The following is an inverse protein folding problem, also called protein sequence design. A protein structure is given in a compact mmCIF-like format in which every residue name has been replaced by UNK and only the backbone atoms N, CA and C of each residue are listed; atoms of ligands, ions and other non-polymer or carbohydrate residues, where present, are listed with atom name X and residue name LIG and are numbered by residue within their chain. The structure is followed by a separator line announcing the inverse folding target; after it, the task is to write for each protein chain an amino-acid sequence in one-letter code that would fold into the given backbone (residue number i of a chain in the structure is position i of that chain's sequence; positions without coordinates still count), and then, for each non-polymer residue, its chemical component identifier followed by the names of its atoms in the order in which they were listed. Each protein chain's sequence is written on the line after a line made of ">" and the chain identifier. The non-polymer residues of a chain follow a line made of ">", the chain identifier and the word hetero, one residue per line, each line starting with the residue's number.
data_IF_716731852046
#
_entry.id   IF_716731852046
#
_cell.length_a   1.000
_cell.length_b   1.000
_cell.length_c   1.000
_cell.angle_alpha   90.00
_cell.angle_beta   90.00
_cell.angle_gamma   90.00
#
_symmetry.space_group_name_H-M   'P 1'
#
loop_
_entity.id
_entity.type
_entity.pdbx_description
1 polymer ?
#
# COMPACT_ATOMS: atom_id res chain seq x y z
N UNK A 1 -18.83 0.24 -12.98
CA UNK A 1 -18.48 1.05 -14.14
C UNK A 1 -17.62 0.23 -14.80
N UNK A 2 -17.77 0.00 -16.31
CA UNK A 2 -16.74 -0.82 -17.36
C UNK A 2 -16.17 0.08 -17.67
N UNK A 3 -15.00 -0.49 -18.31
CA UNK A 3 -13.75 0.05 -19.01
C UNK A 3 -13.20 -1.27 -20.73
N UNK A 4 -12.95 -0.89 -21.51
CA UNK A 4 -11.91 -1.49 -22.61
C UNK A 4 -10.74 -1.42 -22.27
N UNK A 5 -10.04 -2.70 -22.00
CA UNK A 5 -8.30 -2.80 -22.79
C UNK A 5 -7.98 -4.25 -23.13
N UNK A 6 -7.12 -3.65 -23.93
CA UNK A 6 -6.06 -4.50 -25.47
C UNK A 6 -5.83 -5.62 -24.00
N UNK A 7 -5.46 -6.57 -24.12
CA UNK A 7 -4.82 -7.63 -23.58
C UNK A 7 -4.13 -9.03 -24.41
N UNK A 8 -3.26 -9.36 -24.66
CA UNK A 8 -3.01 -10.66 -25.67
C UNK A 8 -3.57 -11.72 -25.20
N UNK A 9 -3.95 -11.97 -26.08
CA UNK A 9 -4.75 -13.26 -26.59
C UNK A 9 -4.39 -14.79 -25.30
N UNK A 10 -2.41 -14.64 -25.17
CA UNK A 10 -2.28 -15.63 -24.36
C UNK A 10 -2.44 -15.07 -23.22
N UNK A 11 -3.03 -13.96 -22.35
CA UNK A 11 -2.81 -13.55 -20.89
C UNK A 11 -4.24 -14.15 -20.87
N UNK A 12 -5.13 -14.05 -21.55
CA UNK A 12 -6.78 -14.34 -21.59
C UNK A 12 -6.80 -15.80 -21.07
N UNK A 13 -6.15 -16.75 -22.23
CA UNK A 13 -6.23 -17.76 -21.76
C UNK A 13 -5.78 -18.58 -20.41
N UNK A 14 -4.54 -17.67 -19.97
CA UNK A 14 -4.12 -17.71 -18.85
C UNK A 14 -5.17 -17.35 -17.69
N UNK A 15 -5.65 -16.19 -18.00
CA UNK A 15 -6.59 -16.05 -16.90
C UNK A 15 -7.59 -17.35 -16.67
N UNK A 16 -8.42 -17.03 -17.61
CA UNK A 16 -9.18 -18.49 -17.91
C UNK A 16 -8.85 -19.57 -17.35
N UNK A 17 -8.08 -20.23 -17.46
CA UNK A 17 -7.56 -21.52 -16.95
C UNK A 17 -7.22 -21.44 -15.23
N UNK A 18 -6.69 -20.17 -15.11
CA UNK A 18 -6.79 -19.25 -13.36
C UNK A 18 -8.05 -19.61 -12.79
N UNK A 19 -8.84 -18.98 -13.32
CA UNK A 19 -10.21 -18.42 -13.09
C UNK A 19 -11.04 -20.10 -12.85
N UNK A 20 -10.72 -21.01 -13.63
CA UNK A 20 -11.64 -22.37 -13.58
C UNK A 20 -10.55 -22.79 -12.33
N UNK A 21 -9.48 -22.85 -12.14
CA UNK A 21 -8.78 -23.72 -11.61
C UNK A 21 -9.49 -23.48 -10.05
N UNK A 22 -9.25 -22.27 -10.16
CA UNK A 22 -9.46 -21.12 -8.61
C UNK A 22 -11.08 -21.28 -8.41
N UNK A 23 -11.74 -21.41 -9.15
CA UNK A 23 -13.45 -21.69 -9.21
C UNK A 23 -13.97 -20.65 -8.93
N UNK A 24 -13.39 -19.32 -9.64
CA UNK A 24 -13.91 -18.04 -9.84
C UNK A 24 -13.88 -17.21 -11.13
N UNK A 25 -14.54 -16.23 -11.26
CA UNK A 25 -14.47 -15.42 -12.54
C UNK A 25 -13.76 -14.89 -13.04
N UNK A 26 -13.04 -15.02 -14.24
CA UNK A 26 -11.72 -14.03 -14.69
C UNK A 26 -11.94 -12.47 -14.32
N UNK A 27 -13.12 -11.81 -14.14
CA UNK A 27 -13.42 -10.46 -14.27
C UNK A 27 -13.17 -9.63 -12.60
N UNK A 28 -13.20 -11.33 -11.65
CA UNK A 28 -12.83 -11.24 -10.26
C UNK A 28 -11.49 -11.24 -10.20
N UNK A 29 -10.38 -11.89 -10.89
CA UNK A 29 -9.30 -11.98 -10.97
C UNK A 29 -8.50 -11.01 -11.31
N UNK A 30 -9.08 -10.48 -12.29
CA UNK A 30 -9.15 -8.90 -12.84
C UNK A 30 -9.26 -7.96 -11.97
N UNK A 31 -10.28 -8.19 -11.07
CA UNK A 31 -10.23 -6.91 -9.84
C UNK A 31 -9.17 -7.14 -8.61
N UNK A 32 -8.92 -8.22 -8.53
CA UNK A 32 -7.61 -8.85 -7.21
C UNK A 32 -6.54 -8.30 -7.65
N UNK A 33 -6.35 -8.52 -9.36
CA UNK A 33 -5.06 -7.87 -9.69
C UNK A 33 -4.77 -6.14 -9.81
N UNK A 34 -5.69 -5.21 -10.09
CA UNK A 34 -5.89 -4.16 -10.04
C UNK A 34 -5.95 -4.03 -8.31
N UNK A 35 -6.58 -4.04 -7.75
CA UNK A 35 -6.40 -4.20 -6.03
C UNK A 35 -4.93 -4.39 -5.17
N UNK A 36 -4.30 -5.16 -6.05
CA UNK A 36 -2.74 -5.78 -5.31
C UNK A 36 -2.09 -4.74 -5.69
N UNK A 37 -2.30 -4.50 -7.25
CA UNK A 37 -1.42 -3.27 -7.81
C UNK A 37 -1.90 -1.87 -7.25
N UNK A 38 -2.97 -1.68 -7.18
CA UNK A 38 -2.91 -0.08 -6.17
C UNK A 38 -2.29 -0.58 -4.92
N UNK A 39 -2.14 -1.77 -4.01
CA UNK A 39 -1.85 -1.29 -2.61
C UNK A 39 0.06 -1.82 -2.90
N UNK A 40 0.47 -1.87 -4.46
CA UNK A 40 1.87 -2.16 -4.15
C UNK A 40 2.42 -0.50 -4.62
N UNK A 41 1.51 -0.05 -5.49
CA UNK A 41 1.73 1.25 -6.06
C UNK A 41 1.47 2.78 -4.78
N UNK A 42 0.94 2.37 -4.17
CA UNK A 42 0.24 2.70 -2.79
C UNK A 42 1.50 3.48 -2.64
N UNK A 43 2.29 2.59 -1.77
CA UNK A 43 3.13 2.96 -0.82
C UNK A 43 2.88 2.65 0.39
N UNK A 44 1.75 2.79 1.12
CA UNK A 44 1.13 3.47 1.55
C UNK A 44 1.74 3.49 3.20
N UNK A 45 2.67 2.48 3.56
CA UNK A 45 3.32 2.46 4.56
C UNK A 45 4.49 4.29 4.58
N UNK A 46 4.96 4.17 3.70
CA UNK A 46 5.85 5.52 3.55
C UNK A 46 5.22 6.52 3.30
N UNK A 47 4.51 6.99 2.84
CA UNK A 47 3.31 8.21 2.73
C UNK A 47 2.58 8.34 4.22
N UNK A 48 1.98 7.22 4.73
CA UNK A 48 1.41 7.61 6.03
C UNK A 48 2.54 7.54 7.37
N UNK A 49 3.64 7.18 6.75
CA UNK A 49 4.52 6.68 7.87
C UNK A 49 5.21 8.25 8.52
N UNK A 50 5.45 9.51 7.26
CA UNK A 50 5.92 10.43 7.08
C UNK A 50 5.02 11.68 7.98
N UNK A 51 5.36 11.53 9.61
CA UNK A 51 4.77 12.40 10.47
C UNK A 51 4.34 12.16 11.19
N UNK A 52 3.26 10.54 12.00
CA UNK A 52 2.31 9.88 11.95
C UNK A 52 2.58 9.72 13.21
N UNK A 53 3.77 10.19 14.02
CA UNK A 53 4.05 10.78 15.35
C UNK A 53 3.95 12.66 15.22
N UNK A 54 3.59 13.70 14.60
CA UNK A 54 3.65 14.70 14.33
C UNK A 54 2.95 15.42 15.85
N UNK A 55 1.49 14.84 15.76
CA UNK A 55 0.43 15.00 16.58
C UNK A 55 0.17 14.43 17.49
N UNK A 56 0.91 13.65 18.15
CA UNK A 56 0.73 12.77 19.05
C UNK A 56 0.87 13.59 20.32
N UNK A 57 0.24 13.77 21.48
CA UNK A 57 0.15 14.79 22.77
C UNK A 57 0.98 13.92 23.57
N UNK A 58 0.85 12.44 23.58
CA UNK A 58 1.67 11.57 24.64
C UNK A 58 3.24 11.56 24.47
N UNK A 59 3.64 11.57 23.64
CA UNK A 59 5.09 11.48 23.05
C UNK A 59 5.87 13.20 23.12
N UNK A 60 6.49 13.58 24.38
CA UNK A 60 6.93 14.90 24.55
C UNK A 60 7.58 15.63 23.59
N UNK A 61 8.00 16.51 23.08
CA UNK A 61 8.82 17.46 22.31
C UNK A 61 10.39 16.85 22.50
N UNK A 62 10.80 16.46 21.22
CA UNK A 62 12.16 15.61 20.84
C UNK A 62 13.58 16.60 21.08
N UNK A 63 13.03 17.82 20.78
CA UNK A 63 14.12 18.46 20.72
C UNK A 63 14.17 19.58 21.63
N UNK A 64 13.53 19.52 23.14
CA UNK A 64 13.11 20.10 24.23
C UNK A 64 13.60 18.70 25.20
N UNK A 65 13.49 17.55 24.81
CA UNK A 65 14.47 16.40 25.00
C UNK A 65 15.57 16.75 25.07
N UNK A 66 16.36 16.55 24.16
CA UNK A 66 17.71 16.22 23.51
C UNK A 66 18.56 17.77 24.16
N UNK A 67 17.67 18.85 24.27
CA UNK A 67 18.19 19.89 24.65
C UNK A 67 18.48 19.62 26.60
N UNK A 68 17.64 19.47 26.83
CA UNK A 68 18.05 18.75 28.44
C UNK A 68 18.91 17.68 28.73
N UNK A 69 19.27 16.91 27.55
CA UNK A 69 20.19 16.00 27.79
C UNK A 69 21.47 16.89 27.42
N UNK A 70 21.54 17.30 26.61
CA UNK A 70 22.77 18.19 26.17
C UNK A 70 23.15 19.41 27.24
N UNK A 71 22.45 20.00 27.75
CA UNK A 71 22.36 20.68 29.37
C UNK A 71 22.56 19.96 29.99
N UNK A 72 22.48 18.91 30.35
CA UNK A 72 23.63 18.36 31.42
C UNK A 72 24.67 18.12 31.54
N UNK A 73 25.56 19.22 31.39
CA UNK A 73 26.83 18.81 31.90
C UNK A 73 27.24 20.07 32.44
N UNK A 74 27.22 19.88 33.64
CA UNK A 74 27.46 20.65 34.79
C UNK A 74 26.90 19.81 35.90
#
# INVERSE_FOLDING_TARGET
>A
MRFLADIPDSDVEWLDALAAEQGVSRAELVRRAVAAYRADASGDAIDNAFGIWRDRADIGDGLKYQRRLRGKRE
#
